data_IF_419342653530
#
_entry.id   IF_419342653530
#
_cell.length_a   1.000
_cell.length_b   1.000
_cell.length_c   1.000
_cell.angle_alpha   90.00
_cell.angle_beta   90.00
_cell.angle_gamma   90.00
#
_symmetry.space_group_name_H-M   'P 1'
#
loop_
_entity.id
_entity.type
_entity.pdbx_description
1 polymer ?
#
# COMPACT_ATOMS: atom_id res chain seq x y z
N UNK A 1 -4.50 15.80 58.79
CA UNK A 1 -4.14 14.47 57.89
C UNK A 1 -4.95 14.51 56.87
N UNK A 2 -4.53 14.43 55.78
CA UNK A 2 -4.68 14.59 54.28
C UNK A 2 -4.12 13.27 53.48
N UNK A 3 -5.68 12.16 52.99
CA UNK A 3 -4.54 11.55 52.71
C UNK A 3 -4.41 11.69 50.91
N UNK A 4 -3.46 12.18 50.54
CA UNK A 4 -2.65 12.46 49.73
C UNK A 4 -2.40 10.86 48.50
N UNK A 5 -3.87 10.68 48.27
CA UNK A 5 -3.61 9.12 47.08
C UNK A 5 -2.80 9.70 45.83
N UNK A 6 -1.71 8.70 45.76
CA UNK A 6 -0.71 8.32 45.06
C UNK A 6 -1.41 7.42 43.89
N UNK A 7 -2.12 8.03 43.47
CA UNK A 7 -2.85 7.42 41.46
C UNK A 7 -2.69 7.58 40.49
N UNK A 8 -2.07 9.36 40.57
CA UNK A 8 -2.27 10.22 39.19
C UNK A 8 -0.98 10.22 38.41
N UNK A 9 -0.10 9.58 38.77
CA UNK A 9 1.66 9.48 38.33
C UNK A 9 1.82 8.54 36.75
N UNK A 10 0.60 7.39 36.82
CA UNK A 10 1.15 6.64 36.10
C UNK A 10 0.36 6.54 35.12
N UNK A 11 -0.69 7.21 34.33
CA UNK A 11 -1.84 7.25 33.59
C UNK A 11 -1.42 8.35 32.24
N UNK A 12 -0.04 9.39 32.54
CA UNK A 12 0.54 9.80 31.53
C UNK A 12 2.21 9.94 30.25
N UNK A 13 2.30 8.16 31.20
CA UNK A 13 3.89 8.00 30.56
C UNK A 13 3.08 6.60 29.93
N UNK A 14 2.19 6.37 29.40
CA UNK A 14 1.91 5.51 28.07
C UNK A 14 1.40 5.72 26.74
N UNK A 15 0.92 6.95 26.79
CA UNK A 15 0.16 7.68 25.35
C UNK A 15 1.42 8.20 24.67
N UNK A 16 2.32 8.54 24.96
CA UNK A 16 3.52 9.07 24.22
C UNK A 16 4.57 8.26 23.91
N UNK A 17 4.91 7.09 23.87
CA UNK A 17 6.06 6.30 23.53
C UNK A 17 5.91 5.30 22.27
N UNK A 18 4.42 5.40 21.94
CA UNK A 18 4.31 4.64 20.77
C UNK A 18 4.22 5.66 19.35
N UNK A 19 4.37 7.15 19.24
CA UNK A 19 3.90 7.82 18.38
C UNK A 19 5.05 7.71 17.40
N UNK A 20 6.38 7.18 16.98
CA UNK A 20 6.69 6.96 15.81
C UNK A 20 7.30 6.09 15.47
N UNK A 21 5.96 5.16 14.99
CA UNK A 21 6.05 4.42 14.13
C UNK A 21 5.24 4.63 12.87
N UNK A 22 6.25 5.60 11.84
CA UNK A 22 5.56 5.64 10.17
C UNK A 22 5.08 5.29 10.20
N UNK A 23 3.34 5.70 10.10
CA UNK A 23 2.23 4.91 10.06
C UNK A 23 2.32 4.24 7.96
N UNK A 24 1.95 3.63 7.75
CA UNK A 24 2.20 2.74 6.71
C UNK A 24 0.63 2.73 6.26
N UNK A 25 -0.38 2.56 7.81
CA UNK A 25 -1.57 2.25 7.89
C UNK A 25 -2.35 3.78 6.83
N UNK A 26 -2.00 4.58 7.49
CA UNK A 26 -3.04 5.89 6.68
C UNK A 26 -3.09 5.69 5.36
N UNK A 27 -2.01 5.22 4.56
CA UNK A 27 -1.51 5.49 2.84
C UNK A 27 -2.61 4.63 2.67
N UNK A 28 -2.93 3.31 2.93
CA UNK A 28 -3.89 2.48 2.23
C UNK A 28 -5.45 2.74 2.65
N UNK A 29 -5.52 3.48 3.58
CA UNK A 29 -7.32 3.94 4.14
C UNK A 29 -7.81 4.97 3.24
N UNK A 30 -6.83 5.68 2.68
CA UNK A 30 -6.78 7.27 1.80
C UNK A 30 -6.81 6.55 0.43
N UNK A 31 -6.45 5.55 -0.35
CA UNK A 31 -6.43 4.90 -1.63
C UNK A 31 -7.61 4.45 -1.41
N UNK A 32 -8.05 3.31 -0.21
CA UNK A 32 -9.58 2.46 -0.31
C UNK A 32 -10.84 3.82 -0.37
N UNK A 33 -10.36 5.01 0.37
CA UNK A 33 -11.52 6.00 0.52
C UNK A 33 -11.27 6.72 -1.10
N UNK A 34 -10.26 7.11 -1.70
CA UNK A 34 -10.50 7.40 -2.73
C UNK A 34 -11.00 6.90 -4.31
N UNK A 35 -10.99 5.64 -3.79
CA UNK A 35 -11.28 4.23 -4.87
C UNK A 35 -12.46 4.16 -5.16
N UNK A 36 -13.03 4.11 -3.10
CA UNK A 36 -14.64 4.00 -3.30
C UNK A 36 -15.39 4.90 -3.81
N UNK A 37 -14.97 6.82 -3.51
CA UNK A 37 -15.53 7.45 -4.01
C UNK A 37 -15.82 7.74 -5.83
N UNK A 38 -14.27 6.71 -6.19
CA UNK A 38 -14.49 6.52 -7.32
C UNK A 38 -15.28 5.52 -8.37
N UNK A 39 -15.70 4.51 -7.40
CA UNK A 39 -16.33 3.41 -7.76
C UNK A 39 -17.80 3.83 -7.83
N UNK A 40 -18.29 5.07 -6.68
CA UNK A 40 -19.72 5.89 -6.47
C UNK A 40 -20.10 6.36 -8.08
N UNK A 41 -18.72 7.22 -8.60
CA UNK A 41 -19.08 7.83 -9.26
C UNK A 41 -19.13 6.96 -10.72
N UNK A 42 -18.25 5.88 -10.84
CA UNK A 42 -18.94 5.04 -11.74
C UNK A 42 -20.19 4.72 -12.01
N UNK A 43 -20.83 4.19 -11.18
CA UNK A 43 -22.03 3.59 -10.84
C UNK A 43 -23.14 4.36 -11.11
N UNK A 44 -23.22 5.62 -10.52
CA UNK A 44 -24.08 7.30 -11.16
C UNK A 44 -23.54 6.89 -12.79
N UNK A 45 -22.52 6.94 -13.07
CA UNK A 45 -22.57 7.83 -14.95
C UNK A 45 -22.53 6.41 -15.76
N UNK A 46 -22.50 4.66 -15.25
CA UNK A 46 -23.14 4.06 -15.64
C UNK A 46 -24.61 3.52 -15.69
N UNK A 47 -25.30 3.64 -14.90
CA UNK A 47 -26.61 3.24 -14.38
C UNK A 47 -26.79 2.02 -13.99
N UNK A 48 -25.43 1.53 -13.20
CA UNK A 48 -25.29 0.09 -12.84
C UNK A 48 -24.79 0.20 -11.32
N UNK A 49 -25.41 -0.55 -10.53
CA UNK A 49 -25.00 -0.77 -9.23
C UNK A 49 -24.64 -2.43 -8.81
N UNK A 50 -23.41 -2.41 -9.03
CA UNK A 50 -22.92 -4.23 -8.55
C UNK A 50 -23.40 -4.81 -7.59
N UNK A 51 -24.62 -4.22 -6.53
CA UNK A 51 -24.85 -4.68 -5.35
C UNK A 51 -26.66 -5.08 -5.58
N UNK A 52 -27.20 -4.24 -6.17
CA UNK A 52 -28.02 -4.33 -6.63
C UNK A 52 -29.29 -4.84 -7.58
N UNK A 53 -28.20 -5.51 -8.58
CA UNK A 53 -28.53 -6.39 -9.86
C UNK A 53 -29.60 -7.15 -9.32
N UNK A 54 -31.01 -6.97 -10.37
CA UNK A 54 -31.31 -8.90 -10.71
C UNK A 54 -31.20 -8.66 -12.59
N UNK A 55 -30.27 -9.97 -12.09
CA UNK A 55 -30.07 -10.39 -13.50
C UNK A 55 -30.47 -11.64 -13.85
N UNK A 56 -31.46 -12.16 -14.89
CA UNK A 56 -31.77 -12.67 -15.18
C UNK A 56 -31.29 -14.05 -15.81
N UNK A 57 -30.56 -13.77 -16.93
CA UNK A 57 -29.21 -14.20 -18.08
C UNK A 57 -28.06 -14.44 -17.58
N UNK A 58 -27.37 -15.75 -17.60
CA UNK A 58 -26.33 -16.30 -16.92
C UNK A 58 -25.16 -15.39 -18.47
N UNK A 59 -25.71 -15.79 -19.55
CA UNK A 59 -24.56 -15.18 -20.37
C UNK A 59 -24.71 -13.71 -20.99
N UNK A 60 -25.51 -12.75 -20.18
CA UNK A 60 -25.75 -11.81 -21.05
C UNK A 60 -25.50 -10.47 -19.72
N UNK A 61 -24.29 -9.37 -20.24
CA UNK A 61 -23.88 -8.39 -19.21
C UNK A 61 -25.16 -7.30 -19.10
N UNK A 62 -25.57 -7.09 -17.84
CA UNK A 62 -26.60 -6.31 -17.46
C UNK A 62 -26.61 -4.61 -18.32
N UNK A 63 -27.36 -3.94 -18.46
CA UNK A 63 -27.46 -2.68 -19.15
C UNK A 63 -26.51 -2.08 -17.86
N UNK A 64 -25.53 -0.93 -18.65
CA UNK A 64 -24.60 -0.41 -17.78
C UNK A 64 -23.08 -0.95 -17.46
N UNK A 65 -23.23 -2.45 -17.25
CA UNK A 65 -22.10 -3.32 -16.71
C UNK A 65 -20.68 -3.22 -17.40
N UNK A 66 -21.11 -3.05 -18.67
CA UNK A 66 -19.94 -3.13 -19.37
C UNK A 66 -18.89 -1.53 -19.05
N UNK A 67 -19.77 -0.26 -19.24
CA UNK A 67 -19.45 1.19 -18.91
C UNK A 67 -18.68 1.03 -17.70
N UNK A 68 -19.41 0.38 -16.29
CA UNK A 68 -19.43 0.34 -15.45
C UNK A 68 -17.95 -0.11 -14.80
N UNK A 69 -17.76 -1.52 -15.67
CA UNK A 69 -16.00 -2.00 -15.73
C UNK A 69 -15.15 -1.12 -16.12
N UNK A 70 -15.29 -0.26 -17.05
CA UNK A 70 -14.36 0.39 -17.97
C UNK A 70 -14.29 1.12 -17.10
N UNK A 71 -15.22 1.92 -16.60
CA UNK A 71 -14.82 3.12 -15.49
C UNK A 71 -13.99 2.70 -14.11
N UNK A 72 -14.22 1.74 -13.34
CA UNK A 72 -13.55 1.19 -12.53
C UNK A 72 -12.26 0.89 -13.03
N UNK A 73 -11.48 -0.22 -14.02
CA UNK A 73 -10.81 -0.08 -14.67
C UNK A 73 -10.14 1.05 -14.29
N UNK A 74 -10.26 2.29 -15.09
CA UNK A 74 -9.54 3.66 -15.13
C UNK A 74 -9.45 4.15 -13.33
N UNK A 75 -10.47 3.86 -12.56
CA UNK A 75 -10.29 3.55 -11.12
C UNK A 75 -9.01 3.02 -10.60
N UNK A 76 -8.84 1.89 -10.94
CA UNK A 76 -7.37 0.76 -10.53
C UNK A 76 -6.56 1.03 -10.71
N UNK A 77 -6.66 2.00 -12.03
CA UNK A 77 -5.30 2.01 -12.94
C UNK A 77 -4.42 3.37 -12.44
N UNK A 78 -5.32 4.10 -12.04
CA UNK A 78 -5.19 5.46 -11.04
C UNK A 78 -4.86 5.74 -10.01
N UNK A 79 -5.74 4.53 -9.25
CA UNK A 79 -5.25 5.01 -7.28
C UNK A 79 -5.00 3.67 -6.87
N UNK A 80 -5.05 2.81 -7.22
CA UNK A 80 -4.16 1.36 -6.87
C UNK A 80 -3.19 0.53 -7.41
N UNK A 81 -2.81 0.91 -9.01
CA UNK A 81 -1.12 0.77 -9.41
C UNK A 81 -0.44 1.63 -8.99
N UNK A 82 -0.61 2.82 -9.02
CA UNK A 82 0.64 3.51 -9.00
C UNK A 82 1.11 3.04 -7.42
N UNK A 83 0.36 2.30 -6.35
CA UNK A 83 0.90 2.42 -5.18
C UNK A 83 0.87 1.27 -4.41
N UNK A 84 0.59 0.46 -5.85
CA UNK A 84 0.97 -1.38 -5.52
C UNK A 84 2.37 -1.64 -5.58
N UNK A 85 2.72 -2.75 -5.30
CA UNK A 85 3.99 -3.08 -4.97
C UNK A 85 4.01 -4.57 -6.04
N UNK A 86 3.00 -4.95 -6.82
CA UNK A 86 2.84 -5.62 -8.22
C UNK A 86 1.85 -4.85 -9.27
N UNK A 87 2.38 -3.34 -9.88
CA UNK A 87 1.47 -3.37 -10.57
C UNK A 87 1.27 -4.08 -12.21
N UNK A 88 2.13 -4.79 -12.16
CA UNK A 88 2.09 -5.26 -14.00
C UNK A 88 0.98 -6.40 -13.88
N UNK A 89 0.86 -7.17 -12.62
CA UNK A 89 0.08 -8.19 -12.16
C UNK A 89 -1.70 -7.29 -11.56
N UNK A 90 -1.70 -6.35 -11.57
CA UNK A 90 -3.13 -5.59 -11.54
C UNK A 90 -3.21 -5.25 -13.02
N UNK A 91 -2.25 -4.85 -13.88
CA UNK A 91 -2.34 -4.88 -15.30
C UNK A 91 -2.98 -6.08 -16.18
N UNK A 92 -2.85 -6.91 -15.75
CA UNK A 92 -2.96 -8.47 -16.63
C UNK A 92 -4.09 -8.75 -15.92
N UNK A 93 -4.29 -8.62 -14.59
CA UNK A 93 -5.99 -8.92 -13.83
C UNK A 93 -6.84 -7.97 -14.75
N UNK A 94 -6.87 -6.37 -15.06
CA UNK A 94 -7.18 -5.64 -16.22
C UNK A 94 -7.78 -6.71 -17.06
N UNK A 95 -6.65 -6.74 -17.89
CA UNK A 95 -6.82 -7.43 -19.51
C UNK A 95 -7.32 -8.70 -19.50
N UNK A 96 -7.26 -9.78 -18.35
CA UNK A 96 -7.82 -11.12 -18.01
C UNK A 96 -9.36 -10.72 -18.12
N UNK A 97 -9.95 -10.24 -17.19
CA UNK A 97 -11.29 -9.62 -17.08
C UNK A 97 -11.96 -8.83 -18.07
N UNK A 98 -11.30 -7.80 -18.57
CA UNK A 98 -11.83 -7.77 -19.90
C UNK A 98 -12.28 -8.65 -21.10
N UNK A 99 -11.17 -9.77 -21.35
CA UNK A 99 -11.39 -10.70 -22.04
C UNK A 99 -12.58 -11.41 -21.79
N UNK A 100 -12.50 -12.02 -20.45
CA UNK A 100 -13.63 -12.84 -19.67
C UNK A 100 -14.89 -12.04 -19.79
N UNK A 101 -15.29 -10.95 -20.05
CA UNK A 101 -16.08 -9.94 -19.87
C UNK A 101 -16.90 -9.93 -21.42
N UNK A 102 -15.93 -10.10 -22.72
CA UNK A 102 -16.16 -10.66 -23.47
C UNK A 102 -16.67 -11.68 -23.83
N UNK A 103 -16.39 -12.97 -23.59
CA UNK A 103 -16.14 -14.07 -23.37
C UNK A 103 -17.92 -14.29 -23.17
N UNK A 104 -18.32 -13.52 -21.71
CA UNK A 104 -19.71 -13.70 -21.71
C UNK A 104 -20.23 -12.76 -22.80
N UNK A 105 -20.33 -12.27 -23.54
CA UNK A 105 -20.77 -11.02 -24.38
C UNK A 105 -21.18 -12.08 -25.67
N UNK A 106 -20.06 -12.77 -25.79
CA UNK A 106 -19.84 -13.64 -26.81
C UNK A 106 -20.83 -15.05 -26.56
N UNK A 107 -21.38 -15.53 -25.02
CA UNK A 107 -22.08 -16.77 -24.69
C UNK A 107 -21.01 -18.03 -24.72
N UNK A 108 -19.56 -17.60 -24.26
CA UNK A 108 -18.54 -18.88 -24.14
C UNK A 108 -18.22 -18.57 -22.66
N UNK A 109 -18.25 -17.82 -21.82
CA UNK A 109 -18.75 -17.99 -20.66
C UNK A 109 -20.05 -17.51 -19.81
N UNK A 110 -20.53 -17.58 -18.30
CA UNK A 110 -20.89 -17.09 -17.80
C UNK A 110 -20.70 -16.23 -16.89
N UNK A 111 -21.64 -15.56 -16.60
CA UNK A 111 -21.17 -14.25 -15.50
C UNK A 111 -20.81 -14.80 -14.28
N UNK A 112 -21.50 -16.07 -13.69
CA UNK A 112 -21.01 -16.81 -12.58
C UNK A 112 -19.39 -16.99 -12.80
N UNK A 113 -19.05 -17.67 -14.03
CA UNK A 113 -17.48 -18.11 -13.99
C UNK A 113 -16.95 -17.27 -13.87
N UNK A 114 -16.97 -15.87 -14.50
CA UNK A 114 -16.20 -14.91 -14.70
C UNK A 114 -15.87 -14.79 -13.35
N UNK A 115 -16.72 -14.34 -12.48
CA UNK A 115 -16.85 -13.92 -11.28
C UNK A 115 -15.74 -15.07 -10.62
N UNK A 116 -16.25 -16.19 -11.04
CA UNK A 116 -15.01 -17.19 -9.84
C UNK A 116 -13.43 -16.91 -10.18
N UNK A 117 -13.45 -16.66 -11.25
CA UNK A 117 -11.98 -16.55 -12.61
C UNK A 117 -11.67 -15.06 -11.76
N UNK A 118 -12.21 -14.47 -11.60
CA UNK A 118 -11.77 -13.14 -10.82
C UNK A 118 -11.48 -13.12 -9.82
N UNK A 119 -12.56 -13.53 -9.02
CA UNK A 119 -11.54 -13.82 -6.93
C UNK A 119 -10.82 -15.11 -6.97
N UNK A 120 -10.56 -15.59 -7.94
CA UNK A 120 -9.37 -16.70 -7.63
C UNK A 120 -8.04 -16.00 -8.22
N UNK A 121 -7.79 -15.03 -9.29
CA UNK A 121 -7.00 -14.41 -9.41
C UNK A 121 -6.86 -13.12 -8.38
N UNK A 122 -7.53 -12.36 -8.02
CA UNK A 122 -8.06 -11.48 -6.75
C UNK A 122 -7.09 -12.26 -5.62
N UNK A 123 -7.41 -13.09 -4.92
CA UNK A 123 -6.91 -13.75 -3.88
C UNK A 123 -5.27 -13.75 -4.29
N UNK A 124 -4.80 -14.32 -5.55
CA UNK A 124 -3.84 -14.31 -5.58
C UNK A 124 -2.89 -13.17 -5.37
N UNK A 125 -3.62 -11.98 -5.80
CA UNK A 125 -2.95 -10.55 -6.02
C UNK A 125 -2.83 -10.54 -4.83
N UNK A 126 -3.62 -10.28 -3.81
CA UNK A 126 -3.58 -10.23 -2.54
C UNK A 126 -2.52 -10.62 -1.22
N UNK A 127 -2.56 -12.24 -1.89
CA UNK A 127 -0.93 -12.70 -1.43
C UNK A 127 0.24 -12.15 -1.65
N UNK A 128 0.47 -11.91 -2.73
CA UNK A 128 1.59 -11.91 -3.53
C UNK A 128 1.94 -9.97 -3.55
N UNK A 129 0.72 -9.01 -3.10
CA UNK A 129 1.10 -8.04 -3.20
C UNK A 129 1.74 -7.70 -1.62
N UNK A 130 1.16 -8.62 -0.38
CA UNK A 130 1.35 -8.92 0.65
C UNK A 130 2.87 -9.31 0.87
N UNK A 131 3.35 -10.42 0.12
CA UNK A 131 5.01 -10.89 0.16
C UNK A 131 5.99 -10.06 -0.31
N UNK A 132 5.33 -9.11 -1.40
CA UNK A 132 6.12 -8.20 -1.57
C UNK A 132 6.54 -6.68 -0.47
N UNK A 133 5.29 -6.39 -0.31
CA UNK A 133 5.37 -5.24 0.87
C UNK A 133 6.52 -5.77 2.19
N UNK A 134 6.19 -7.33 2.67
CA UNK A 134 7.18 -7.35 3.57
C UNK A 134 8.63 -7.70 2.88
N UNK A 135 8.77 -8.24 1.47
CA UNK A 135 9.86 -8.56 1.37
C UNK A 135 10.92 -6.76 1.12
N UNK A 136 10.09 -5.40 0.75
CA UNK A 136 10.17 -4.21 0.91
C UNK A 136 10.51 -3.90 1.80
N UNK A 137 9.80 -3.95 3.31
CA UNK A 137 10.16 -3.72 4.32
C UNK A 137 10.69 -4.32 5.13
N UNK A 138 11.68 -5.98 4.52
CA UNK A 138 12.93 -6.03 5.21
C UNK A 138 14.22 -5.33 4.25
N UNK A 139 14.22 -5.74 3.45
CA UNK A 139 15.25 -4.41 2.21
C UNK A 139 15.53 -3.59 3.03
N UNK A 140 14.57 -2.62 3.03
CA UNK A 140 14.56 -1.33 3.73
C UNK A 140 15.47 -1.33 5.27
N UNK A 141 15.12 -2.43 5.99
CA UNK A 141 15.40 -2.42 7.46
C UNK A 141 17.04 -2.93 7.58
N UNK A 142 17.27 -3.95 6.25
CA UNK A 142 19.05 -4.20 6.39
C UNK A 142 19.73 -3.01 5.64
N UNK A 143 19.04 -2.60 4.78
CA UNK A 143 19.85 -1.09 4.08
C UNK A 143 19.76 0.18 5.16
N UNK A 144 18.72 -0.04 5.83
CA UNK A 144 18.78 1.13 7.38
C UNK A 144 20.47 0.46 7.78
N UNK A 145 20.16 -0.68 8.14
CA UNK A 145 21.29 -1.02 9.39
C UNK A 145 22.76 -0.74 9.18
N UNK A 146 23.15 -1.30 7.89
CA UNK A 146 24.00 -1.34 6.78
C UNK A 146 24.47 0.42 7.48
N UNK A 147 23.96 0.99 6.49
CA UNK A 147 23.67 2.65 6.32
C UNK A 147 24.15 3.24 7.79
N UNK A 148 23.44 2.64 8.94
CA UNK A 148 23.55 3.16 10.03
C UNK A 148 25.07 2.92 10.65
N UNK A 149 25.56 1.15 10.24
CA UNK A 149 26.99 0.53 11.01
C UNK A 149 28.06 1.70 9.98
N UNK A 150 27.68 2.04 8.63
CA UNK A 150 28.67 2.51 8.32
C UNK A 150 28.57 4.37 8.84
N UNK A 151 28.00 5.04 9.12
CA UNK A 151 27.65 6.29 9.71
C UNK A 151 28.59 5.77 11.34
N UNK A 152 28.33 4.83 12.13
CA UNK A 152 29.18 4.36 13.23
C UNK A 152 30.53 4.61 12.96
N UNK A 153 30.86 3.93 11.93
CA UNK A 153 32.33 3.51 11.37
C UNK A 153 32.91 4.71 11.25
N UNK A 154 32.55 5.53 10.41
CA UNK A 154 32.83 6.86 10.19
C UNK A 154 33.56 7.87 11.13
N UNK A 155 31.99 8.01 12.68
CA UNK A 155 32.22 8.35 13.88
C UNK A 155 33.50 7.98 14.10
N UNK A 156 33.11 7.03 14.67
CA UNK A 156 34.76 6.24 15.47
C UNK A 156 35.57 6.70 14.88
N UNK A 157 35.97 6.59 13.29
CA UNK A 157 37.39 7.16 12.58
C UNK A 157 37.76 8.32 12.73
N UNK A 158 36.61 9.48 12.86
CA UNK A 158 36.70 10.65 13.34
C UNK A 158 37.38 10.93 14.34
N UNK A 159 37.11 10.04 15.99
CA UNK A 159 37.07 9.97 16.93
C UNK A 159 38.79 9.56 17.45
N UNK A 160 39.17 8.61 16.39
CA UNK A 160 40.52 8.32 16.66
C UNK A 160 41.48 9.04 15.73
N UNK A 161 40.89 9.98 14.77
CA UNK A 161 42.02 10.72 14.45
C UNK A 161 43.27 11.85 15.57
N UNK A 162 44.60 11.35 15.74
CA UNK A 162 45.13 12.50 16.71
C UNK A 162 44.74 13.54 16.27
N UNK A 163 44.20 15.16 17.15
CA UNK A 163 44.13 16.24 17.54
C UNK A 163 45.36 16.69 16.84
N UNK A 164 45.91 17.18 15.45
CA UNK A 164 47.04 18.03 15.18
C UNK A 164 46.68 19.47 16.00
N UNK A 165 47.60 19.20 17.16
CA UNK A 165 47.53 20.54 17.50
C UNK A 165 48.99 21.58 17.24
N UNK A 166 47.92 22.26 16.28
CA UNK A 166 48.95 23.18 15.54
C UNK A 166 49.58 23.92 16.38
N UNK A 167 49.53 24.50 17.73
CA UNK A 167 50.08 24.95 18.60
C UNK A 167 51.22 24.49 19.32
N UNK A 168 51.18 23.67 18.97
CA UNK A 168 52.27 22.69 19.50
C UNK A 168 53.72 22.80 18.14
N UNK A 169 53.13 23.08 17.15
CA UNK A 169 54.64 23.60 15.95
C UNK A 169 54.89 24.88 15.71
N UNK A 170 54.08 25.95 16.52
CA UNK A 170 54.97 27.25 16.03
C UNK A 170 55.92 27.61 16.87
N UNK A 171 56.32 26.65 18.41
CA UNK A 171 57.09 27.02 18.98
C UNK A 171 58.72 26.09 18.30
N UNK A 172 58.54 25.64 17.64
CA UNK A 172 59.71 24.91 17.23
C UNK A 172 60.41 25.52 15.59
N UNK A 173 59.83 26.60 15.79
CA UNK A 173 60.78 27.66 14.30
C UNK A 173 61.64 29.08 15.16
N UNK A 174 62.15 28.77 15.98
CA UNK A 174 62.53 29.99 16.31
C UNK A 174 63.65 29.56 17.29
#
# INVERSE_FOLDING_TARGET
MIEMNSSYRICICLFLLFMSVINPVQSEEKINQAFSKFLSKCTTESDYDPNNTKISDKYTLAKGERAFLDCAYTGIEKNIIPESYIPNQYKDLIKSHRKWTNEVEKKLLTRSERRSRTLIVIGRLEKLDSQQKDLMIEQMQRTREVMMEDIRKRELHRLMQPRINYNSMRGALR
#
